data_IF_504625043986
#
_entry.id   IF_504625043986
#
_cell.length_a   1.000
_cell.length_b   1.000
_cell.length_c   1.000
_cell.angle_alpha   90.00
_cell.angle_beta   90.00
_cell.angle_gamma   90.00
#
_symmetry.space_group_name_H-M   'P 1'
#
loop_
_entity.id
_entity.type
_entity.pdbx_description
1 polymer ?
#
# COMPACT_ATOMS: atom_id res chain seq x y z
N UNK A 1 -42.19 -62.29 -18.81
CA UNK A 1 -42.41 -61.17 -18.80
C UNK A 1 -41.04 -60.40 -17.85
N UNK A 2 -40.02 -60.16 -18.42
CA UNK A 2 -39.36 -59.34 -17.27
C UNK A 2 -39.38 -57.83 -16.36
N UNK A 3 -39.83 -57.93 -15.11
CA UNK A 3 -39.95 -56.48 -14.82
C UNK A 3 -38.62 -55.83 -14.79
N UNK A 4 -38.78 -54.94 -15.31
CA UNK A 4 -37.27 -53.83 -15.08
C UNK A 4 -37.86 -53.03 -13.87
N UNK A 5 -37.01 -52.84 -13.18
CA UNK A 5 -36.81 -52.03 -11.47
C UNK A 5 -36.18 -50.80 -12.04
N UNK A 6 -37.09 -49.47 -12.28
CA UNK A 6 -36.27 -48.18 -12.85
C UNK A 6 -35.60 -47.69 -11.08
N UNK A 7 -34.13 -47.45 -10.81
CA UNK A 7 -33.60 -47.50 -9.91
C UNK A 7 -33.71 -45.54 -10.15
N UNK A 8 -34.44 -44.63 -9.51
CA UNK A 8 -34.53 -43.26 -9.50
C UNK A 8 -32.86 -43.19 -8.72
N UNK A 9 -32.22 -42.55 -9.47
CA UNK A 9 -30.81 -42.30 -8.93
C UNK A 9 -30.98 -40.81 -8.03
N UNK A 10 -31.20 -40.22 -6.61
CA UNK A 10 -31.56 -39.39 -5.67
C UNK A 10 -30.25 -38.91 -5.61
N UNK A 11 -30.25 -37.89 -6.93
CA UNK A 11 -28.92 -36.71 -6.73
C UNK A 11 -29.33 -36.17 -5.41
N UNK A 12 -28.75 -36.09 -4.38
CA UNK A 12 -28.27 -35.41 -3.34
C UNK A 12 -27.68 -34.50 -3.69
N UNK A 13 -28.42 -33.15 -3.74
CA UNK A 13 -27.40 -31.66 -3.35
C UNK A 13 -26.50 -31.66 -1.99
N UNK A 14 -25.94 -32.24 -2.09
CA UNK A 14 -25.10 -31.82 -1.08
C UNK A 14 -25.19 -29.92 -0.98
N UNK A 15 -25.45 -29.41 -0.01
CA UNK A 15 -25.50 -27.83 -0.09
C UNK A 15 -24.47 -27.58 0.08
N UNK A 16 -24.12 -26.34 -1.38
CA UNK A 16 -23.07 -25.57 -1.67
C UNK A 16 -22.71 -24.97 -0.40
N UNK A 17 -22.09 -25.55 0.45
CA UNK A 17 -20.63 -24.58 1.35
C UNK A 17 -20.72 -23.18 0.96
N UNK A 18 -20.82 -22.24 1.70
CA UNK A 18 -20.65 -21.10 0.86
C UNK A 18 -19.43 -20.21 1.01
N UNK A 19 -19.11 -20.84 -0.63
CA UNK A 19 -17.64 -20.54 -1.16
C UNK A 19 -17.47 -18.99 -0.70
N UNK A 20 -15.82 -18.98 0.14
CA UNK A 20 -15.56 -17.72 0.08
C UNK A 20 -15.30 -16.81 -1.21
N UNK A 21 -15.40 -15.34 -0.98
CA UNK A 21 -15.10 -14.41 -2.46
C UNK A 21 -13.65 -14.91 -2.49
N UNK A 22 -13.45 -14.73 -3.81
CA UNK A 22 -12.00 -14.51 -4.40
C UNK A 22 -11.72 -13.30 -4.61
N UNK A 23 -10.77 -12.59 -4.11
CA UNK A 23 -10.39 -11.20 -3.93
C UNK A 23 -9.44 -10.65 -5.06
N UNK A 24 -9.50 -9.70 -5.85
CA UNK A 24 -8.36 -9.42 -6.55
C UNK A 24 -7.98 -8.12 -5.92
N UNK A 25 -6.66 -7.43 -6.52
CA UNK A 25 -6.39 -6.16 -6.30
C UNK A 25 -7.47 -5.36 -5.89
N UNK A 26 -7.50 -4.07 -4.89
CA UNK A 26 -7.96 -3.32 -4.67
C UNK A 26 -8.24 -1.74 -5.34
N UNK A 27 -7.10 -1.81 -5.96
CA UNK A 27 -6.72 -0.85 -6.45
C UNK A 27 -6.08 -0.53 -8.25
N UNK A 28 -5.96 0.16 -8.84
CA UNK A 28 -5.94 0.25 -10.05
C UNK A 28 -4.06 1.02 -9.92
N UNK A 29 -3.80 -0.35 -9.62
CA UNK A 29 -1.97 0.27 -9.47
C UNK A 29 -0.84 -1.36 -9.61
N UNK A 30 -0.14 -0.76 -9.79
CA UNK A 30 1.20 -1.46 -9.52
C UNK A 30 1.72 -1.93 -8.14
N UNK A 31 0.80 -2.70 -7.48
CA UNK A 31 1.63 -3.26 -6.06
C UNK A 31 3.17 -3.47 -5.82
N UNK A 32 3.81 -2.54 -4.69
CA UNK A 32 5.22 -2.22 -4.60
C UNK A 32 5.67 -1.30 -5.70
N UNK A 33 5.14 -0.91 -6.67
CA UNK A 33 5.58 0.20 -7.96
C UNK A 33 5.43 1.70 -6.90
N UNK A 34 3.99 1.92 -7.20
CA UNK A 34 3.33 2.72 -7.58
C UNK A 34 2.15 3.11 -6.30
N UNK A 35 1.78 1.90 -5.77
CA UNK A 35 1.38 1.42 -4.09
C UNK A 35 1.64 0.16 -3.01
N UNK A 36 1.45 0.52 -2.60
CA UNK A 36 1.90 -0.46 -1.02
C UNK A 36 0.87 -0.66 0.00
N UNK A 37 1.35 -2.33 0.91
CA UNK A 37 0.15 -2.38 1.44
C UNK A 37 0.87 -2.00 3.25
N UNK A 38 0.47 -0.90 3.50
CA UNK A 38 1.16 -0.45 4.46
C UNK A 38 0.81 -1.09 5.85
N UNK A 39 -0.29 -1.43 6.10
CA UNK A 39 -0.97 -2.17 7.37
C UNK A 39 -1.75 -3.25 7.13
N UNK A 40 -1.43 -4.89 7.56
CA UNK A 40 -1.94 -5.87 6.95
C UNK A 40 -2.90 -5.94 8.96
N UNK A 41 -4.58 -6.63 8.87
CA UNK A 41 -5.32 -6.77 9.85
C UNK A 41 -4.34 -7.24 11.44
N UNK A 42 -4.80 -6.93 12.38
CA UNK A 42 -4.11 -7.19 13.32
C UNK A 42 -4.76 -8.51 13.70
N UNK A 43 -4.09 -9.69 13.87
CA UNK A 43 -4.08 -11.11 14.05
C UNK A 43 -4.06 -11.39 15.92
N UNK A 44 -3.40 -10.14 16.94
CA UNK A 44 -3.39 -10.24 18.29
C UNK A 44 -4.64 -9.96 18.59
N UNK A 45 -5.17 -10.84 19.43
CA UNK A 45 -6.39 -10.76 20.35
C UNK A 45 -6.15 -9.60 21.92
N UNK A 46 -4.80 -9.40 21.79
CA UNK A 46 -4.43 -8.81 23.35
C UNK A 46 -3.73 -7.35 22.61
N UNK A 47 -3.48 -6.52 23.46
CA UNK A 47 -3.19 -5.26 23.10
C UNK A 47 -1.60 -5.14 22.10
N UNK A 48 -1.04 -6.34 21.90
CA UNK A 48 0.24 -6.32 20.85
C UNK A 48 -0.49 -6.38 19.63
N UNK A 49 0.70 -6.81 18.50
CA UNK A 49 0.30 -6.63 17.62
C UNK A 49 0.93 -7.23 16.91
N UNK A 50 0.40 -8.07 15.96
CA UNK A 50 0.81 -9.49 15.00
C UNK A 50 0.22 -9.31 13.54
N UNK A 51 0.66 -8.93 12.66
CA UNK A 51 0.42 -9.34 11.31
C UNK A 51 0.21 -11.26 10.61
N UNK A 52 -0.43 -11.25 9.74
CA UNK A 52 -0.44 -13.02 9.30
C UNK A 52 1.00 -13.22 9.05
N UNK A 53 1.99 -12.86 8.95
CA UNK A 53 3.75 -13.06 8.74
C UNK A 53 4.89 -13.15 9.76
N UNK A 54 4.02 -13.01 10.98
CA UNK A 54 4.28 -12.50 12.39
C UNK A 54 4.95 -11.15 12.49
N UNK A 55 4.77 -10.30 11.41
CA UNK A 55 5.64 -9.06 11.43
C UNK A 55 4.52 -8.28 12.18
N UNK A 56 5.17 -7.08 12.39
CA UNK A 56 4.50 -6.04 13.29
C UNK A 56 3.97 -5.02 12.20
N UNK A 57 3.83 -5.03 10.79
CA UNK A 57 3.18 -3.85 9.71
C UNK A 57 1.72 -4.24 9.93
N UNK A 58 1.30 -3.56 10.93
CA UNK A 58 -0.21 -3.26 11.76
C UNK A 58 0.04 -2.42 13.50
N UNK A 59 -0.86 -2.07 13.31
CA UNK A 59 -1.07 -1.47 14.63
C UNK A 59 -2.23 -1.90 15.66
N UNK A 60 -2.48 -2.05 16.59
CA UNK A 60 -3.42 -2.36 17.89
C UNK A 60 -4.75 -2.03 17.22
N UNK A 61 -5.40 -3.33 17.07
CA UNK A 61 -6.75 -3.34 16.71
C UNK A 61 -7.12 -3.02 14.99
N UNK A 62 -6.27 -2.94 14.42
CA UNK A 62 -6.34 -2.54 12.94
C UNK A 62 -7.32 -4.00 12.77
N UNK A 63 -8.65 -3.43 11.89
CA UNK A 63 -9.56 -4.70 11.50
C UNK A 63 -9.50 -4.93 9.74
N UNK A 64 -8.50 -4.48 9.16
CA UNK A 64 -8.07 -4.33 7.78
C UNK A 64 -6.75 -4.42 7.30
N UNK A 65 -7.16 -3.93 5.38
CA UNK A 65 -5.72 -4.05 4.94
C UNK A 65 -5.29 -2.53 4.46
N UNK A 66 -4.56 -2.07 4.87
CA UNK A 66 -4.30 -0.21 4.20
C UNK A 66 -3.67 -1.00 2.87
N UNK A 67 -4.34 -0.45 1.75
CA UNK A 67 -3.50 -0.20 0.60
C UNK A 67 -3.19 1.60 0.32
N UNK A 68 -2.02 1.74 0.29
CA UNK A 68 -1.52 2.81 0.39
C UNK A 68 -0.96 3.84 -1.17
N UNK A 69 -0.87 5.03 -1.43
CA UNK A 69 -0.41 5.60 -2.40
C UNK A 69 0.79 6.53 -1.82
N UNK A 70 2.06 6.27 -2.63
CA UNK A 70 2.53 6.98 -1.53
C UNK A 70 3.20 8.36 -1.92
N UNK A 71 2.23 9.07 -2.37
CA UNK A 71 2.69 10.74 -2.23
C UNK A 71 0.82 11.52 -2.26
N UNK A 72 0.72 12.65 -1.65
CA UNK A 72 -0.77 13.58 -2.22
C UNK A 72 -0.45 13.65 -3.77
N UNK A 73 0.65 14.13 -4.54
CA UNK A 73 0.40 14.16 -6.06
C UNK A 73 -0.18 12.42 -6.38
N UNK A 74 0.11 11.42 -5.96
CA UNK A 74 -0.80 10.32 -6.62
C UNK A 74 -2.26 10.36 -6.11
N UNK A 75 -2.42 10.75 -5.02
CA UNK A 75 -4.13 10.45 -4.83
C UNK A 75 -4.17 11.53 -5.60
N UNK A 76 -4.04 12.70 -5.81
CA UNK A 76 -4.23 14.02 -6.57
C UNK A 76 -4.86 13.15 -8.05
N UNK A 77 -3.62 12.74 -8.69
CA UNK A 77 -4.15 11.56 -10.18
C UNK A 77 -5.01 10.85 -10.04
N UNK A 78 -5.21 10.88 -8.92
CA UNK A 78 -7.04 9.74 -9.18
C UNK A 78 -7.14 8.23 -9.34
N UNK A 79 -6.19 7.46 -8.39
CA UNK A 79 -6.19 6.00 -8.29
C UNK A 79 -7.43 5.48 -7.96
N UNK A 80 -7.97 4.87 -8.95
CA UNK A 80 -9.07 3.88 -8.87
C UNK A 80 -9.02 3.13 -7.59
N UNK A 81 -10.01 2.86 -7.09
CA UNK A 81 -10.37 1.94 -5.85
C UNK A 81 -11.48 0.81 -7.12
N UNK A 82 -11.04 0.13 -6.89
CA UNK A 82 -11.70 -1.37 -7.50
C UNK A 82 -12.32 -2.59 -6.63
N UNK A 83 -13.54 -3.01 -7.17
CA UNK A 83 -14.21 -4.00 -5.93
C UNK A 83 -13.57 -5.05 -6.27
N UNK A 84 -13.18 -5.77 -5.12
CA UNK A 84 -12.28 -7.41 -5.11
C UNK A 84 -13.31 -8.24 -5.62
N UNK A 85 -14.27 -8.32 -5.54
CA UNK A 85 -15.15 -9.68 -6.12
C UNK A 85 -16.08 -9.43 -6.29
N UNK A 86 -17.23 -9.89 -7.25
CA UNK A 86 -18.72 -9.44 -7.90
C UNK A 86 -19.79 -9.44 -6.21
N UNK A 87 -20.64 -8.43 -6.64
CA UNK A 87 -21.68 -8.60 -5.63
C UNK A 87 -22.95 -7.29 -5.73
N UNK A 88 -23.23 -6.91 -4.77
CA UNK A 88 -24.44 -5.81 -4.63
C UNK A 88 -24.00 -4.39 -3.67
N UNK A 89 -23.89 -3.36 -4.16
CA UNK A 89 -23.21 -2.36 -3.37
C UNK A 89 -24.44 -2.54 -2.30
N UNK A 90 -24.34 -2.26 -0.58
CA UNK A 90 -25.35 -2.39 0.44
C UNK A 90 -25.57 -0.94 1.03
N UNK A 91 -24.36 -0.22 0.95
CA UNK A 91 -23.61 0.97 1.41
C UNK A 91 -22.99 1.82 0.59
N UNK A 92 -23.55 3.64 0.93
CA UNK A 92 -22.19 4.03 0.29
C UNK A 92 -22.24 5.54 1.24
N UNK A 93 -20.93 6.15 1.17
CA UNK A 93 -21.44 7.70 2.32
C UNK A 93 -20.00 8.45 1.00
N UNK A 94 -20.57 9.42 0.85
CA UNK A 94 -19.40 10.32 0.13
C UNK A 94 -19.58 11.68 0.53
N UNK A 95 -19.03 12.39 0.18
CA UNK A 95 -19.39 14.20 0.59
C UNK A 95 -18.21 14.72 1.74
N UNK A 96 -17.50 13.87 3.11
CA UNK A 96 -16.89 14.15 3.62
C UNK A 96 -15.10 14.61 3.04
N UNK A 97 -15.10 15.88 3.29
CA UNK A 97 -13.82 16.47 3.11
C UNK A 97 -12.29 15.50 2.98
N UNK A 98 -11.38 15.49 2.06
CA UNK A 98 -10.13 15.06 2.28
C UNK A 98 -8.69 15.88 3.50
N UNK A 99 -8.32 14.72 4.27
CA UNK A 99 -7.64 15.71 5.60
C UNK A 99 -8.08 15.88 6.90
N UNK A 100 -9.47 16.20 6.62
CA UNK A 100 -10.07 16.48 8.09
C UNK A 100 -9.36 16.25 9.11
N UNK A 101 -9.17 14.74 9.70
CA UNK A 101 -8.49 14.20 10.94
C UNK A 101 -7.07 14.70 10.70
N UNK A 102 -6.46 14.63 10.06
CA UNK A 102 -4.82 15.17 9.83
C UNK A 102 -4.93 16.83 10.09
N UNK A 103 -6.02 17.54 10.25
CA UNK A 103 -5.82 18.99 10.57
C UNK A 103 -6.77 19.19 11.67
N UNK A 104 -6.82 18.40 12.33
CA UNK A 104 -7.43 18.22 13.58
C UNK A 104 -8.90 18.05 13.32
N UNK A 105 -9.54 17.71 12.70
CA UNK A 105 -11.12 17.95 12.37
C UNK A 105 -11.78 16.96 13.39
N UNK A 106 -13.19 17.11 13.16
CA UNK A 106 -13.92 15.42 13.88
C UNK A 106 -14.21 14.96 12.87
N UNK A 107 -14.18 13.46 13.15
CA UNK A 107 -14.34 12.45 12.63
C UNK A 107 -15.56 11.53 13.58
N UNK A 108 -16.00 11.72 14.52
CA UNK A 108 -16.45 10.65 15.30
C UNK A 108 -17.55 10.34 14.30
N UNK A 109 -18.19 8.72 14.37
CA UNK A 109 -18.74 8.56 13.70
C UNK A 109 -18.85 8.27 12.00
N UNK A 110 -17.51 9.16 11.58
CA UNK A 110 -17.29 8.99 10.28
C UNK A 110 -15.56 8.17 10.06
N UNK A 111 -15.68 7.76 10.72
CA UNK A 111 -13.89 7.12 10.83
C UNK A 111 -13.22 6.25 9.40
N UNK A 112 -14.47 5.95 8.95
CA UNK A 112 -14.83 5.07 7.30
C UNK A 112 -14.51 6.54 6.61
N UNK A 113 -14.93 7.36 6.64
CA UNK A 113 -14.91 8.73 5.75
C UNK A 113 -16.06 8.23 4.26
N UNK A 114 -15.71 8.78 3.44
CA UNK A 114 -16.32 8.03 2.25
C UNK A 114 -15.82 6.90 1.65
N UNK A 115 -17.35 5.78 1.51
CA UNK A 115 -16.68 4.77 1.25
C UNK A 115 -17.51 4.05 0.63
N UNK A 116 -17.70 2.38 0.39
CA UNK A 116 -18.58 1.68 -0.31
C UNK A 116 -18.72 0.23 0.48
N UNK A 117 -19.50 -0.22 0.89
CA UNK A 117 -19.95 -1.92 1.36
C UNK A 117 -20.29 -2.79 0.01
N UNK A 118 -19.73 -3.55 -0.35
CA UNK A 118 -20.02 -4.35 -1.19
C UNK A 118 -20.60 -5.55 -0.35
N UNK A 119 -21.85 -6.48 -0.76
CA UNK A 119 -22.13 -7.27 -0.25
C UNK A 119 -22.41 -8.28 -0.91
N UNK A 120 -21.43 -10.50 -1.18
CA UNK A 120 -21.34 -10.52 -1.90
C UNK A 120 -21.96 -11.99 -1.57
N UNK A 121 -23.03 -11.64 -0.65
CA UNK A 121 -24.10 -13.10 -0.61
C UNK A 121 -23.38 -13.94 0.66
N UNK A 122 -24.45 -14.78 1.13
CA UNK A 122 -23.47 -15.32 2.18
C UNK A 122 -22.83 -15.37 3.19
N UNK A 123 -23.39 -13.76 3.72
CA UNK A 123 -22.84 -12.76 4.66
C UNK A 123 -21.76 -12.34 4.92
N UNK A 124 -20.88 -12.80 3.34
CA UNK A 124 -19.48 -12.25 3.26
C UNK A 124 -19.84 -10.53 2.49
N UNK A 125 -18.62 -9.54 3.23
CA UNK A 125 -19.01 -8.16 2.87
C UNK A 125 -17.56 -7.86 2.79
N UNK A 126 -17.09 -7.09 1.85
CA UNK A 126 -16.57 -5.98 2.17
C UNK A 126 -16.47 -4.28 2.35
N UNK A 127 -15.75 -3.78 3.14
CA UNK A 127 -16.12 -2.33 3.19
C UNK A 127 -14.45 -1.78 2.30
N UNK A 128 -14.65 -0.37 2.10
CA UNK A 128 -14.09 0.14 1.20
C UNK A 128 -13.94 1.82 1.60
N UNK A 129 -12.81 1.99 2.72
CA UNK A 129 -12.85 3.09 3.86
C UNK A 129 -11.88 4.33 2.65
N UNK A 130 -12.08 5.45 3.27
CA UNK A 130 -10.98 6.67 2.68
C UNK A 130 -11.42 7.36 1.69
N UNK A 131 -12.28 6.92 0.50
CA UNK A 131 -12.25 7.49 -0.36
C UNK A 131 -12.46 8.84 -0.95
N UNK A 132 -11.45 9.40 -2.05
CA UNK A 132 -11.70 11.22 -1.90
C UNK A 132 -13.03 11.72 -1.90
N UNK A 133 -13.08 12.85 -1.75
CA UNK A 133 -14.81 13.36 -1.60
C UNK A 133 -15.15 13.76 -2.84
N UNK A 134 -16.17 13.55 -3.38
CA UNK A 134 -16.90 13.39 -4.48
C UNK A 134 -16.62 12.19 -5.48
N UNK A 135 -15.90 11.48 -4.89
CA UNK A 135 -15.32 10.18 -5.92
C UNK A 135 -16.32 9.26 -6.34
N UNK A 136 -17.15 9.02 -5.28
CA UNK A 136 -17.83 7.96 -5.02
C UNK A 136 -18.79 7.47 -6.44
N UNK A 137 -18.57 6.20 -7.32
CA UNK A 137 -19.06 6.16 -8.75
C UNK A 137 -20.44 5.32 -8.61
N UNK A 138 -20.86 4.25 -7.39
CA UNK A 138 -21.67 3.61 -7.69
C UNK A 138 -22.69 4.47 -6.34
N UNK A 139 -23.72 3.64 -6.15
CA UNK A 139 -24.94 3.69 -5.50
C UNK A 139 -25.55 2.26 -5.07
N UNK A 140 -26.16 2.72 -4.01
CA UNK A 140 -26.66 1.28 -3.06
C UNK A 140 -27.84 0.75 -4.16
N UNK A 141 -27.62 -0.44 -4.09
CA UNK A 141 -27.96 -1.77 -5.18
C UNK A 141 -27.76 -2.05 -6.32
N UNK A 142 -26.80 -1.13 -6.90
CA UNK A 142 -25.76 -1.35 -7.71
C UNK A 142 -25.36 -2.61 -8.10
N UNK A 143 -25.62 -3.90 -8.89
CA UNK A 143 -24.56 -4.67 -8.86
C UNK A 143 -23.15 -4.51 -9.94
N UNK A 144 -22.01 -4.92 -8.89
CA UNK A 144 -20.65 -4.95 -9.37
C UNK A 144 -20.06 -6.12 -9.60
N UNK A 145 -18.97 -6.18 -10.34
CA UNK A 145 -17.90 -7.17 -10.91
C UNK A 145 -17.07 -6.65 -10.25
N UNK A 146 -16.06 -7.57 -10.03
CA UNK A 146 -14.42 -7.73 -9.37
C UNK A 146 -13.88 -6.91 -10.31
N UNK A 147 -13.02 -5.76 -10.22
CA UNK A 147 -12.73 -4.57 -11.00
C UNK A 147 -13.37 -3.61 -11.30
N UNK A 148 -14.58 -3.40 -11.11
CA UNK A 148 -15.79 -2.63 -10.87
C UNK A 148 -14.75 -1.01 -10.45
N UNK A 149 -14.90 -0.21 -11.22
CA UNK A 149 -14.21 0.98 -9.90
C UNK A 149 -15.52 1.80 -9.19
N UNK A 150 -15.07 1.73 -7.98
CA UNK A 150 -16.07 2.16 -6.91
C UNK A 150 -15.85 3.88 -6.55
N UNK A 151 -14.52 4.42 -6.94
CA UNK A 151 -14.31 5.75 -6.54
C UNK A 151 -13.07 5.78 -7.08
N UNK A 152 -12.26 6.83 -6.00
CA UNK A 152 -10.40 7.07 -6.11
C UNK A 152 -10.22 6.78 -4.59
N UNK A 153 -9.05 6.66 -4.44
CA UNK A 153 -8.36 7.14 -3.37
C UNK A 153 -7.83 8.27 -2.56
N UNK A 154 -8.27 8.38 -1.45
CA UNK A 154 -8.50 9.90 -1.04
C UNK A 154 -8.01 9.85 0.54
N UNK A 155 -8.48 10.81 1.37
CA UNK A 155 -7.83 10.88 2.99
C UNK A 155 -9.10 11.43 3.92
N UNK A 156 -10.12 10.73 3.26
CA UNK A 156 -11.66 11.18 3.74
C UNK A 156 -11.47 10.15 5.07
N UNK A 157 -12.06 10.74 6.34
CA UNK A 157 -12.39 10.41 7.49
C UNK A 157 -11.01 9.94 8.86
N UNK A 158 -11.22 9.02 9.26
CA UNK A 158 -10.01 8.89 10.42
C UNK A 158 -8.76 8.57 9.65
N UNK A 159 -8.10 8.93 8.69
CA UNK A 159 -7.15 8.70 7.69
C UNK A 159 -6.01 10.20 8.40
N UNK A 160 -4.88 9.64 8.18
CA UNK A 160 -3.45 10.31 7.85
C UNK A 160 -2.23 10.49 7.26
N UNK A 161 -2.97 9.63 6.24
CA UNK A 161 -1.85 9.33 4.47
C UNK A 161 -3.11 8.87 3.83
N UNK A 162 -2.81 9.13 2.17
CA UNK A 162 -3.62 8.80 1.13
C UNK A 162 -3.47 7.07 1.06
N UNK A 163 -4.37 6.75 1.70
CA UNK A 163 -4.71 4.87 1.35
C UNK A 163 -6.36 4.65 0.97
N UNK A 164 -6.60 2.95 0.99
CA UNK A 164 -8.08 2.72 0.61
C UNK A 164 -7.74 1.61 1.76
N UNK A 165 -8.50 1.36 3.06
CA UNK A 165 -8.72 0.83 3.94
C UNK A 165 -9.63 -0.09 3.26
N UNK A 166 -9.14 -1.57 3.58
CA UNK A 166 -10.03 -2.45 3.23
C UNK A 166 -10.58 -3.51 4.39
N UNK A 167 -11.73 -3.84 4.62
CA UNK A 167 -12.00 -4.67 5.55
C UNK A 167 -12.76 -5.42 4.94
N UNK A 168 -12.92 -7.00 5.00
CA UNK A 168 -13.72 -7.88 4.73
C UNK A 168 -14.40 -8.53 5.89
N UNK A 169 -15.71 -9.06 5.81
CA UNK A 169 -16.33 -9.13 7.04
C UNK A 169 -17.23 -10.88 6.22
N UNK A 170 -17.50 -11.55 7.54
CA UNK A 170 -17.90 -13.00 7.17
C UNK A 170 -19.32 -13.06 8.45
N UNK A 171 -20.18 -12.56 8.11
CA UNK A 171 -21.29 -12.84 9.39
C UNK A 171 -21.23 -11.69 10.20
N UNK A 172 -21.05 -10.60 9.87
CA UNK A 172 -20.65 -9.68 10.99
C UNK A 172 -19.20 -9.59 11.45
N UNK A 173 -18.51 -10.54 11.33
CA UNK A 173 -16.97 -10.72 12.21
C UNK A 173 -15.82 -9.92 10.91
N UNK A 174 -14.99 -9.38 11.32
CA UNK A 174 -13.69 -9.43 10.55
C UNK A 174 -13.05 -10.48 10.69
N UNK A 175 -12.31 -10.64 8.89
CA UNK A 175 -12.03 -11.57 8.31
C UNK A 175 -10.20 -11.44 7.86
N UNK A 176 -9.04 -11.89 8.28
CA UNK A 176 -7.83 -11.29 7.73
C UNK A 176 -7.89 -12.04 6.21
N UNK A 177 -8.66 -11.33 5.22
CA UNK A 177 -7.59 -11.88 4.02
C UNK A 177 -6.78 -12.55 3.51
N UNK A 178 -5.50 -12.49 4.52
CA UNK A 178 -4.77 -13.18 4.18
C UNK A 178 -4.36 -14.53 5.26
N UNK A 179 -5.25 -14.61 6.46
CA UNK A 179 -5.20 -15.51 7.28
C UNK A 179 -6.82 -15.87 7.61
N UNK A 180 -8.02 -16.40 6.66
CA UNK A 180 -9.05 -16.25 6.86
C UNK A 180 -9.69 -17.23 7.97
N UNK A 181 -8.63 -18.49 8.20
CA UNK A 181 -8.29 -19.31 9.72
C UNK A 181 -8.11 -18.28 10.69
N UNK A 182 -8.43 -18.12 11.90
CA UNK A 182 -7.83 -17.15 13.29
C UNK A 182 -7.06 -18.11 13.44
N UNK A 183 -8.04 -19.45 14.09
CA UNK A 183 -6.74 -20.58 14.91
C UNK A 183 -5.62 -21.32 13.66
N UNK A 184 -5.53 -20.15 12.45
CA UNK A 184 -4.15 -20.64 11.62
C UNK A 184 -2.49 -20.12 12.75
N UNK A 185 -1.41 -21.18 12.67
CA UNK A 185 -0.25 -21.07 12.89
C UNK A 185 -0.24 -19.61 12.42
N UNK A 186 1.11 -19.24 12.82
CA UNK A 186 2.02 -18.01 12.35
C UNK A 186 3.78 -18.22 11.63
N UNK A 187 3.66 -18.23 10.61
CA UNK A 187 3.01 -17.54 9.71
C UNK A 187 2.02 -18.43 8.95
N UNK A 188 1.48 -17.76 8.49
CA UNK A 188 0.24 -18.09 7.40
C UNK A 188 0.64 -18.42 5.91
N UNK A 189 0.23 -20.04 5.33
CA UNK A 189 0.20 -20.34 4.02
C UNK A 189 -0.53 -19.29 3.33
N UNK A 190 0.35 -19.09 2.52
CA UNK A 190 -0.68 -17.86 1.21
C UNK A 190 -1.32 -18.67 0.59
N UNK A 191 -1.89 -20.11 0.61
CA UNK A 191 -2.55 -20.71 -0.24
C UNK A 191 -4.04 -20.78 0.72
N UNK A 192 -3.50 -20.46 1.36
CA UNK A 192 -5.06 -19.88 2.65
C UNK A 192 -5.64 -18.73 2.58
N UNK A 193 -5.03 -17.56 1.77
CA UNK A 193 -5.79 -16.61 2.02
C UNK A 193 -6.92 -16.52 0.88
N UNK A 194 -7.93 -15.42 1.03
CA UNK A 194 -8.91 -15.13 0.31
C UNK A 194 -8.39 -14.51 -0.90
N UNK A 195 -7.13 -14.22 -1.46
CA UNK A 195 -7.13 -13.69 -2.41
C UNK A 195 -6.90 -14.37 -3.98
N UNK A 196 -7.12 -14.32 -5.16
CA UNK A 196 -6.81 -15.06 -6.27
C UNK A 196 -5.13 -14.99 -6.65
N UNK A 197 -4.54 -13.78 -6.42
CA UNK A 197 -3.39 -14.01 -6.77
C UNK A 197 -2.81 -13.38 -5.31
N UNK A 198 -2.39 -13.95 -4.46
CA UNK A 198 -1.72 -13.60 -3.10
C UNK A 198 -0.58 -12.39 -3.23
N UNK A 199 -1.10 -11.69 -2.74
CA UNK A 199 0.07 -10.32 -2.82
C UNK A 199 1.33 -10.68 -1.72
N UNK A 200 2.57 -10.34 -2.34
CA UNK A 200 3.73 -10.53 -1.87
C UNK A 200 3.94 -10.18 -0.32
N UNK A 201 4.45 -10.30 0.76
CA UNK A 201 4.33 -10.02 2.17
C UNK A 201 5.82 -8.53 1.83
N UNK A 202 5.23 -7.19 2.34
CA UNK A 202 5.87 -5.90 2.49
C UNK A 202 5.61 -5.45 3.72
N UNK A 203 6.75 -5.84 4.31
CA UNK A 203 6.88 -5.70 5.86
C UNK A 203 7.68 -3.67 5.88
N UNK A 204 8.41 -3.61 4.92
CA UNK A 204 8.44 -2.22 4.95
C UNK A 204 9.27 -1.99 3.38
N UNK A 205 10.04 -0.79 2.69
CA UNK A 205 9.94 -0.49 1.50
C UNK A 205 10.56 1.09 0.94
N UNK A 206 10.48 1.56 0.04
CA UNK A 206 10.91 2.73 -0.58
C UNK A 206 9.92 3.42 -1.48
N UNK A 207 9.36 4.29 -0.97
CA UNK A 207 7.66 5.42 -1.40
C UNK A 207 8.32 5.86 -2.61
N UNK A 208 9.49 6.58 -2.58
CA UNK A 208 10.09 7.35 -3.51
C UNK A 208 11.54 7.81 -3.23
N UNK A 209 11.94 8.38 -4.17
CA UNK A 209 13.74 8.88 -4.35
C UNK A 209 13.51 9.86 -4.97
N UNK A 210 15.03 10.38 -4.96
CA UNK A 210 14.92 11.40 -6.10
C UNK A 210 16.21 12.44 -5.97
N UNK A 211 16.92 13.13 -6.88
CA UNK A 211 18.16 13.31 -6.70
C UNK A 211 18.04 14.95 -6.85
N UNK A 212 18.40 15.86 -6.35
CA UNK A 212 18.53 17.70 -6.69
C UNK A 212 19.57 18.02 -5.82
N UNK A 213 19.71 19.57 -5.85
CA UNK A 213 20.82 20.55 -5.33
C UNK A 213 20.83 20.83 -4.03
N UNK A 214 19.72 20.43 -2.86
CA UNK A 214 19.21 21.03 -2.04
C UNK A 214 18.36 20.02 -1.33
N UNK A 215 18.36 19.25 -0.12
CA UNK A 215 17.62 18.17 0.39
C UNK A 215 16.17 18.70 0.34
N UNK A 216 15.21 18.38 0.01
CA UNK A 216 13.01 18.67 -0.32
C UNK A 216 13.20 18.24 1.52
N UNK A 217 12.28 19.41 1.85
CA UNK A 217 11.88 19.23 3.06
C UNK A 217 10.67 18.36 3.74
N UNK A 218 10.51 17.58 4.74
CA UNK A 218 9.61 16.56 4.61
C UNK A 218 7.91 16.67 3.91
N UNK A 219 7.67 17.72 4.12
CA UNK A 219 6.34 18.23 3.50
C UNK A 219 6.42 17.77 2.12
N UNK A 220 7.45 18.37 1.41
CA UNK A 220 7.24 18.29 0.20
C UNK A 220 7.36 16.89 -0.64
N UNK A 221 7.89 15.80 0.45
CA UNK A 221 8.32 14.47 -0.10
C UNK A 221 7.41 14.28 0.17
N UNK A 222 6.52 14.06 1.30
CA UNK A 222 5.19 13.82 1.25
C UNK A 222 4.33 14.40 0.32
N UNK A 223 4.60 15.26 -0.56
CA UNK A 223 3.28 15.58 -1.03
C UNK A 223 3.84 15.24 -2.82
N UNK A 224 4.95 14.78 -2.70
CA UNK A 224 5.33 14.30 -4.08
C UNK A 224 6.26 15.26 -4.73
N UNK A 225 7.83 15.19 -4.04
CA UNK A 225 8.58 16.43 -4.60
C UNK A 225 8.95 16.32 -5.89
N UNK A 226 9.13 17.38 -6.67
CA UNK A 226 9.65 17.53 -7.81
C UNK A 226 10.77 17.14 -8.18
N UNK A 227 10.99 15.70 -8.99
CA UNK A 227 12.18 15.09 -9.59
C UNK A 227 13.07 15.52 -10.91
N UNK A 228 13.91 16.77 -10.13
CA UNK A 228 14.86 17.19 -11.26
C UNK A 228 15.42 15.70 -12.32
N UNK A 229 15.45 15.53 -13.83
CA UNK A 229 15.93 14.72 -14.34
C UNK A 229 17.30 14.92 -15.10
N UNK A 230 17.24 15.94 -14.89
CA UNK A 230 18.55 16.68 -15.47
C UNK A 230 18.90 18.00 -14.57
N UNK A 231 20.19 18.01 -13.58
CA UNK A 231 21.17 18.76 -13.17
C UNK A 231 22.19 19.21 -13.79
N UNK A 232 22.37 20.59 -13.07
CA UNK A 232 23.72 21.38 -13.38
C UNK A 232 24.82 20.96 -13.73
N UNK A 233 25.86 20.61 -14.42
CA UNK A 233 27.36 20.16 -14.13
C UNK A 233 28.17 21.06 -13.36
N UNK A 234 27.42 22.27 -12.74
CA UNK A 234 28.46 22.83 -11.91
C UNK A 234 27.29 23.42 -10.33
N UNK A 235 26.44 22.14 -10.22
CA UNK A 235 25.83 22.57 -8.80
C UNK A 235 26.63 22.35 -7.71
N UNK A 236 26.69 23.18 -6.55
CA UNK A 236 27.47 23.07 -5.85
C UNK A 236 27.01 21.63 -4.82
N UNK A 237 26.38 20.85 -5.13
CA UNK A 237 26.33 19.29 -4.38
C UNK A 237 24.96 18.94 -5.35
N UNK A 238 25.51 17.18 -5.36
CA UNK A 238 24.04 16.41 -5.61
C UNK A 238 23.68 15.86 -4.53
N UNK A 239 22.67 15.99 -4.06
CA UNK A 239 21.59 15.13 -2.92
C UNK A 239 20.81 14.10 -3.61
N UNK A 240 21.50 12.86 -3.09
CA UNK A 240 19.96 11.68 -3.00
C UNK A 240 19.53 11.83 -1.54
N UNK A 241 18.25 11.56 -2.18
CA UNK A 241 17.01 11.71 -0.93
C UNK A 241 16.35 10.20 -1.37
N UNK A 242 15.68 9.78 -0.49
CA UNK A 242 14.60 8.45 -0.10
C UNK A 242 13.53 8.85 0.90
N UNK A 243 12.71 8.44 0.14
CA UNK A 243 10.90 8.62 0.92
C UNK A 243 11.01 6.61 1.48
N UNK A 244 10.71 6.06 2.43
CA UNK A 244 10.29 5.06 2.86
C UNK A 244 9.30 5.05 3.72
N UNK A 245 8.60 3.49 3.93
CA UNK A 245 8.00 3.07 5.26
C UNK A 245 8.25 1.77 5.72
N UNK A 246 7.86 1.52 7.49
CA UNK A 246 8.07 0.29 8.00
C UNK A 246 9.27 0.22 8.57
N UNK A 247 10.06 1.38 8.54
CA UNK A 247 11.66 1.66 9.05
C UNK A 247 11.68 0.76 10.14
N UNK A 248 12.44 -0.01 10.76
CA UNK A 248 12.88 -0.06 12.46
C UNK A 248 14.04 -0.23 12.84
N UNK A 249 14.26 -0.10 14.43
CA UNK A 249 15.69 0.19 14.59
C UNK A 249 16.67 -1.08 14.22
N UNK A 250 17.48 -0.52 13.85
CA UNK A 250 18.38 -1.55 13.20
C UNK A 250 18.41 -1.77 11.81
N UNK A 251 17.52 -1.52 11.31
CA UNK A 251 17.83 -1.35 9.55
C UNK A 251 18.57 0.07 8.92
N UNK A 252 18.81 -0.40 7.95
CA UNK A 252 19.92 0.51 7.33
C UNK A 252 19.79 0.75 5.66
N UNK A 253 19.20 2.09 5.61
CA UNK A 253 19.17 2.72 4.36
C UNK A 253 20.23 2.56 3.29
N UNK A 254 20.82 2.16 2.42
CA UNK A 254 21.70 2.33 1.53
C UNK A 254 21.29 3.35 0.56
N UNK A 255 22.33 4.87 -0.07
CA UNK A 255 22.13 5.57 -0.83
C UNK A 255 23.35 5.29 -1.58
N UNK A 256 22.96 5.31 -3.03
CA UNK A 256 24.52 5.21 -3.65
C UNK A 256 24.25 5.95 -4.93
N UNK A 257 25.45 6.62 -5.78
CA UNK A 257 25.12 7.61 -6.54
C UNK A 257 26.21 6.98 -7.59
N UNK A 258 26.32 6.69 -8.75
CA UNK A 258 27.41 6.21 -9.67
C UNK A 258 26.81 6.91 -10.93
N UNK A 259 27.90 7.38 -11.47
CA UNK A 259 28.10 8.18 -12.60
C UNK A 259 29.44 8.19 -13.64
N UNK A 260 29.49 8.82 -14.45
CA UNK A 260 30.64 8.97 -15.59
C UNK A 260 31.98 8.97 -15.43
N UNK A 261 32.89 8.40 -15.51
CA UNK A 261 34.41 9.09 -15.14
C UNK A 261 34.86 8.04 -13.78
N UNK A 262 33.95 7.51 -13.30
CA UNK A 262 33.89 6.24 -12.24
C UNK A 262 33.64 7.19 -11.20
N UNK A 263 32.61 8.26 -11.04
CA UNK A 263 32.07 8.61 -10.06
C UNK A 263 31.53 7.75 -9.19
N UNK A 264 31.97 8.14 -7.57
CA UNK A 264 31.08 6.93 -7.24
C UNK A 264 30.87 7.56 -5.77
N UNK A 265 29.46 7.78 -4.68
CA UNK A 265 29.43 7.81 -3.90
C UNK A 265 28.21 7.04 -3.18
N UNK A 266 28.47 6.46 -1.78
CA UNK A 266 27.71 5.74 -1.09
C UNK A 266 27.47 6.38 0.44
N UNK A 267 26.70 6.35 0.76
CA UNK A 267 26.51 5.93 2.26
C UNK A 267 25.11 5.09 2.87
N UNK A 268 25.51 4.78 4.40
CA UNK A 268 24.74 4.45 5.04
C UNK A 268 23.82 5.12 5.96
N UNK A 269 22.49 4.59 6.06
CA UNK A 269 22.01 6.17 6.77
C UNK A 269 21.21 4.87 8.00
N UNK A 270 21.13 4.73 9.07
CA UNK A 270 20.64 3.69 10.06
C UNK A 270 19.38 4.27 10.36
N UNK A 271 18.31 3.53 10.62
CA UNK A 271 16.90 3.96 11.03
C UNK A 271 17.22 3.47 12.76
N UNK A 272 17.19 4.85 13.59
CA UNK A 272 17.33 4.64 14.89
C UNK A 272 16.32 4.30 15.78
N UNK A 273 15.22 4.19 15.67
CA UNK A 273 13.99 4.39 16.12
C UNK A 273 12.60 3.71 14.74
N UNK A 274 11.43 3.00 15.28
CA UNK A 274 10.76 2.48 14.60
C UNK A 274 9.87 3.49 14.06
N UNK A 275 9.61 3.77 13.34
CA UNK A 275 8.86 4.95 11.90
C UNK A 275 8.27 4.13 11.19
N UNK A 276 6.70 4.28 11.34
CA UNK A 276 5.67 4.46 10.12
C UNK A 276 5.88 4.88 9.01
N UNK A 277 6.80 5.84 8.46
CA UNK A 277 7.38 6.45 7.40
C UNK A 277 8.43 7.50 7.88
N UNK A 278 9.47 7.19 6.79
CA UNK A 278 11.34 7.68 7.24
C UNK A 278 11.70 8.78 6.02
N UNK A 279 12.22 9.19 6.09
CA UNK A 279 12.92 10.35 5.11
C UNK A 279 14.79 10.60 5.43
N UNK A 280 15.35 10.22 4.28
CA UNK A 280 16.49 10.62 4.42
C UNK A 280 17.16 10.83 3.24
N UNK A 281 18.60 11.57 3.33
CA UNK A 281 19.01 12.25 2.30
C UNK A 281 21.04 12.10 2.46
N UNK A 282 21.52 11.84 1.58
CA UNK A 282 22.97 12.20 1.16
C UNK A 282 23.48 12.37 -0.06
N UNK A 283 24.54 13.45 0.46
CA UNK A 283 24.98 13.73 -1.09
C UNK A 283 26.60 14.39 -0.78
N UNK A 284 27.20 14.36 -2.22
CA UNK A 284 28.29 14.82 -2.53
C UNK A 284 28.42 16.41 -2.97
N UNK A 285 29.37 17.08 -2.12
CA UNK A 285 29.76 17.94 -3.14
C UNK A 285 30.56 18.30 -4.35
N UNK A 286 30.46 19.35 -5.33
CA UNK A 286 30.88 19.44 -6.00
C UNK A 286 32.64 19.30 -6.47
N UNK A 287 32.79 18.08 -7.15
CA UNK A 287 34.49 17.92 -7.47
C UNK A 287 35.24 19.36 -7.88
N UNK A 288 35.84 19.69 -7.58
CA UNK A 288 37.04 20.69 -7.62
C UNK A 288 38.23 20.39 -8.74
N UNK A 289 38.64 20.99 -9.71
CA UNK A 289 37.76 22.49 -10.12
C UNK A 289 37.13 21.66 -11.06
N UNK A 290 36.69 20.75 -11.80
CA UNK A 290 36.18 20.64 -13.06
C UNK A 290 34.42 20.58 -13.26
N UNK A 291 33.94 20.09 -12.05
CA UNK A 291 32.26 20.09 -12.01
C UNK A 291 32.21 18.40 -11.89
N UNK A 292 30.89 18.49 -11.76
CA UNK A 292 30.68 16.98 -12.09
C UNK A 292 30.56 16.51 -13.62
N UNK A 293 31.40 15.07 -13.62
CA UNK A 293 31.61 14.60 -14.82
C UNK A 293 30.07 14.31 -15.54
N UNK A 294 29.74 15.11 -16.59
CA UNK A 294 28.50 15.17 -17.84
C UNK A 294 27.87 13.85 -18.18
N UNK A 295 26.93 13.63 -18.03
CA UNK A 295 26.48 12.31 -18.43
C UNK A 295 24.77 11.89 -17.90
N UNK A 296 24.91 10.39 -17.60
CA UNK A 296 23.98 9.62 -17.17
C UNK A 296 24.66 9.24 -15.74
N UNK A 297 24.27 9.25 -14.41
CA UNK A 297 24.17 8.64 -13.40
C UNK A 297 22.76 7.99 -12.99
N UNK A 298 23.24 7.06 -11.79
CA UNK A 298 22.25 6.10 -11.55
C UNK A 298 22.19 6.22 -9.63
N UNK A 299 21.16 6.76 -9.20
CA UNK A 299 21.06 6.33 -8.00
C UNK A 299 20.11 5.38 -7.58
N UNK A 300 21.02 4.84 -6.52
CA UNK A 300 20.53 3.04 -5.64
C UNK A 300 20.36 3.16 -4.78
N UNK A 301 19.26 2.99 -4.06
CA UNK A 301 18.07 3.17 -2.89
C UNK A 301 18.19 1.53 -2.10
N UNK A 302 18.81 1.09 -1.63
CA UNK A 302 18.34 -0.32 -0.73
C UNK A 302 18.37 -0.01 0.65
N UNK A 303 17.13 -0.79 1.12
CA UNK A 303 16.65 -0.98 2.70
C UNK A 303 16.82 -2.05 3.09
N UNK A 304 17.95 -2.14 4.28
CA UNK A 304 18.66 -3.73 4.35
C UNK A 304 17.95 -3.86 6.19
N UNK A 305 17.04 -5.04 6.19
CA UNK A 305 17.16 -5.64 7.54
C UNK A 305 17.76 -6.66 7.86
N UNK A 306 18.73 -6.74 8.97
CA UNK A 306 19.53 -8.10 9.53
C UNK A 306 20.06 -8.57 8.23
N UNK A 307 20.38 -7.81 7.65
CA UNK A 307 21.86 -8.11 6.32
C UNK A 307 20.50 -8.66 5.24
N UNK A 308 19.13 -8.71 5.05
CA UNK A 308 18.42 -8.98 4.01
C UNK A 308 18.10 -7.47 3.48
N UNK A 309 17.89 -7.54 2.14
CA UNK A 309 17.53 -6.31 1.19
C UNK A 309 15.59 -6.55 1.30
N UNK A 310 15.04 -5.32 2.16
CA UNK A 310 14.03 -5.61 2.23
C UNK A 310 13.42 -4.49 1.37
N UNK A 311 14.07 -3.16 0.82
CA UNK A 311 13.52 -3.07 -0.46
C UNK A 311 14.42 -2.40 -0.94
N UNK A 312 13.91 -2.13 -2.07
CA UNK A 312 15.05 -1.78 -3.51
C UNK A 312 14.17 -0.25 -4.75
N UNK A 313 14.87 0.54 -5.25
CA UNK A 313 14.78 1.90 -5.84
C UNK A 313 15.56 2.02 -6.28
N UNK A 314 15.90 2.17 -7.85
CA UNK A 314 17.23 2.85 -8.90
C UNK A 314 16.48 4.01 -9.47
N UNK A 315 17.00 5.24 -10.10
CA UNK A 315 16.38 6.42 -10.35
C UNK A 315 17.49 6.76 -11.49
N UNK A 316 17.48 7.15 -12.54
CA UNK A 316 18.75 7.22 -13.35
C UNK A 316 18.32 8.97 -13.97
N UNK A 317 19.55 10.29 -13.77
CA UNK A 317 19.17 11.33 -13.90
C UNK A 317 20.32 11.70 -14.84
N UNK A 318 20.27 12.81 -15.66
CA UNK A 318 21.36 13.51 -16.55
C UNK A 318 21.95 14.54 -16.13
N UNK A 319 23.26 14.84 -15.96
CA UNK A 319 24.44 16.22 -15.51
C UNK A 319 24.43 16.62 -16.50
N UNK A 320 23.77 17.97 -17.50
CA UNK A 320 23.90 18.57 -18.56
C UNK A 320 24.97 19.67 -17.95
N UNK A 321 25.52 20.49 -18.72
CA UNK A 321 26.33 21.95 -18.49
C UNK A 321 25.81 22.94 -19.72
#
# INVERSE_FOLDING_TARGET
MRAAAAILALVLAAPAGAEAPRLALPLACNLGENCYIQHYADRDPGPGVRDHACGAASYDAHDGTDFALPTLAAMAAGVAVLAVAPGTVAATRDGQADGAFAAGGDVAGKECGNGVVIDHGQGWQTQYCHLAAGSVAVARGDAVSAGTPLGHVGLSGKSEFPHLHLTVRHGGTVVDPFAPNPAAGCPVDATAALWQVPPAYMPAGILDLGLTVNPPDYASVKAGAPRANVLPAKAPQLIVWAYGWGGRTGDVLHLTLTGPAGFHFAHAAPIERDQALFYRYAGARIPSPAGWPRGRYTATIRLVRAGAEIGARDLSFVVEG
#
